data_IF_655625433064
#
_entry.id   IF_655625433064
#
_cell.length_a   1.000
_cell.length_b   1.000
_cell.length_c   1.000
_cell.angle_alpha   90.00
_cell.angle_beta   90.00
_cell.angle_gamma   90.00
#
_symmetry.space_group_name_H-M   'P 1'
#
loop_
_entity.id
_entity.type
_entity.pdbx_description
1 polymer ?
#
# COMPACT_ATOMS: atom_id res chain seq x y z
N UNK A 1 9.41 47.60 36.06
CA UNK A 1 10.16 46.93 35.29
C UNK A 1 10.18 45.63 35.32
N UNK A 2 9.56 44.70 36.53
CA UNK A 2 9.33 42.94 36.52
C UNK A 2 8.58 42.83 35.36
N UNK A 3 7.60 43.24 34.37
CA UNK A 3 6.71 42.78 33.75
C UNK A 3 7.40 42.54 32.37
N UNK A 4 8.80 43.54 31.89
CA UNK A 4 10.11 43.32 30.64
C UNK A 4 10.66 42.48 31.20
N UNK A 5 11.16 42.55 32.24
CA UNK A 5 12.34 41.06 32.85
C UNK A 5 11.94 39.91 32.72
N UNK A 6 10.64 39.63 32.43
CA UNK A 6 9.23 38.21 33.28
C UNK A 6 9.25 37.84 31.15
N UNK A 7 9.26 39.14 30.45
CA UNK A 7 9.04 39.04 28.85
C UNK A 7 10.76 38.34 28.48
N UNK A 8 11.99 38.86 28.95
CA UNK A 8 12.93 38.79 28.39
C UNK A 8 13.75 37.05 28.52
N UNK A 9 13.14 36.65 30.01
CA UNK A 9 13.82 35.10 30.18
C UNK A 9 12.96 34.16 29.67
N UNK A 10 11.64 34.64 29.08
CA UNK A 10 10.90 33.83 28.06
C UNK A 10 11.20 33.53 26.63
N UNK A 11 11.25 34.81 26.43
CA UNK A 11 12.38 35.00 24.79
C UNK A 11 13.95 34.47 24.87
N UNK A 12 14.50 34.59 25.79
CA UNK A 12 15.95 34.02 25.63
C UNK A 12 15.85 32.08 25.88
N UNK A 13 14.64 32.02 27.18
CA UNK A 13 14.55 30.53 26.70
C UNK A 13 13.70 29.75 25.94
N UNK A 14 13.53 30.14 25.15
CA UNK A 14 12.51 29.66 23.71
C UNK A 14 13.86 29.79 22.67
N UNK A 15 14.55 30.71 22.85
CA UNK A 15 16.08 31.27 22.01
C UNK A 15 17.05 30.22 22.19
N UNK A 16 16.92 29.77 23.23
CA UNK A 16 17.80 27.98 23.85
C UNK A 16 17.10 27.03 23.16
N UNK A 17 15.87 26.91 23.71
CA UNK A 17 15.14 25.81 22.50
C UNK A 17 15.40 25.91 21.38
N UNK A 18 15.29 27.11 20.58
CA UNK A 18 15.30 26.74 18.99
C UNK A 18 16.75 26.79 18.64
N UNK A 19 17.81 27.37 19.16
CA UNK A 19 19.60 27.17 19.44
C UNK A 19 19.45 25.54 19.06
N UNK A 20 19.57 24.67 20.51
CA UNK A 20 19.29 23.73 20.81
C UNK A 20 18.61 22.60 19.53
N UNK A 21 17.23 23.07 19.38
CA UNK A 21 16.93 22.51 18.15
C UNK A 21 17.54 22.20 16.67
N UNK A 22 17.71 23.45 16.24
CA UNK A 22 18.24 23.56 15.38
C UNK A 22 19.89 22.84 15.04
N UNK A 23 20.87 22.79 16.34
CA UNK A 23 21.98 22.62 16.53
C UNK A 23 21.85 20.78 16.12
N UNK A 24 21.04 20.43 17.25
CA UNK A 24 20.63 18.88 17.13
C UNK A 24 19.75 18.60 15.23
N UNK A 25 19.88 19.35 14.87
CA UNK A 25 19.10 19.41 13.39
C UNK A 25 20.23 19.29 12.28
N UNK A 26 20.97 20.34 12.94
CA UNK A 26 22.40 20.33 11.46
C UNK A 26 23.25 19.63 11.98
N UNK A 27 23.31 19.02 13.44
CA UNK A 27 24.28 17.79 13.15
C UNK A 27 23.77 16.53 13.27
N UNK A 28 22.92 16.24 13.25
CA UNK A 28 22.35 15.02 13.11
C UNK A 28 22.30 15.13 11.23
N UNK A 29 23.16 14.39 10.58
CA UNK A 29 23.62 13.82 9.09
C UNK A 29 22.14 12.75 8.63
N UNK A 30 21.19 13.35 7.38
CA UNK A 30 20.46 12.60 7.16
C UNK A 30 21.03 11.12 6.90
N UNK A 31 20.18 9.96 7.25
CA UNK A 31 19.78 8.87 7.02
C UNK A 31 20.25 8.30 5.85
N UNK A 32 20.72 7.51 5.52
CA UNK A 32 21.02 6.90 4.13
C UNK A 32 20.27 5.59 3.92
N UNK A 33 19.54 5.70 2.76
CA UNK A 33 18.92 4.42 2.34
C UNK A 33 19.68 2.99 2.51
N UNK A 34 19.15 2.18 2.90
CA UNK A 34 20.17 0.53 2.00
C UNK A 34 19.29 0.50 0.36
N UNK A 35 20.51 -0.33 0.00
CA UNK A 35 19.85 -0.58 -1.74
C UNK A 35 18.34 -1.35 -1.38
N UNK A 36 17.80 -1.40 -2.52
CA UNK A 36 16.70 -1.85 -1.80
C UNK A 36 17.15 -3.69 -2.36
N UNK A 37 16.27 -4.69 -1.89
CA UNK A 37 16.40 -6.25 -1.95
C UNK A 37 15.55 -6.72 -3.14
N UNK A 38 16.38 -6.51 -4.47
CA UNK A 38 15.41 -7.17 -5.92
C UNK A 38 15.68 -8.36 -5.65
N UNK A 39 15.17 -9.13 -5.81
CA UNK A 39 15.18 -10.45 -6.21
C UNK A 39 15.71 -10.83 -7.85
N UNK A 40 16.95 -11.73 -7.65
CA UNK A 40 17.55 -11.50 -9.19
C UNK A 40 17.50 -13.13 -9.16
N UNK A 41 16.12 -13.37 -10.51
CA UNK A 41 16.42 -14.83 -10.55
C UNK A 41 17.20 -15.50 -11.40
N UNK A 42 17.55 -16.44 -11.29
CA UNK A 42 19.12 -17.33 -11.14
C UNK A 42 18.99 -17.35 -12.81
N UNK A 43 19.92 -16.72 -13.56
CA UNK A 43 19.93 -16.67 -15.23
C UNK A 43 19.92 -18.17 -15.64
N UNK A 44 19.94 -18.90 -15.41
CA UNK A 44 20.35 -20.15 -15.99
C UNK A 44 19.11 -21.75 -15.56
N UNK A 45 17.97 -20.85 -14.81
CA UNK A 45 16.90 -21.97 -15.08
C UNK A 45 16.41 -21.70 -17.10
N UNK A 46 16.52 -22.87 -17.92
CA UNK A 46 15.71 -23.04 -18.41
C UNK A 46 14.64 -23.26 -18.25
N UNK A 47 13.77 -23.08 -17.58
CA UNK A 47 12.73 -23.28 -17.42
C UNK A 47 11.68 -23.25 -18.75
N UNK A 48 11.07 -24.06 -19.23
CA UNK A 48 10.25 -23.79 -20.37
C UNK A 48 9.19 -23.02 -19.40
N UNK A 49 8.56 -21.45 -19.85
CA UNK A 49 7.80 -20.36 -19.50
C UNK A 49 6.60 -21.20 -19.30
N UNK A 50 5.93 -21.43 -18.08
CA UNK A 50 4.77 -22.14 -18.21
C UNK A 50 4.00 -21.34 -18.89
N UNK A 51 3.61 -21.70 -19.69
CA UNK A 51 1.86 -21.07 -20.38
C UNK A 51 1.48 -20.23 -19.19
N UNK A 52 0.81 -18.91 -19.56
CA UNK A 52 0.61 -18.01 -18.54
C UNK A 52 -1.04 -18.76 -18.05
N UNK A 53 -1.35 -18.81 -17.64
CA UNK A 53 -2.43 -19.48 -16.66
C UNK A 53 -3.89 -18.27 -15.90
N UNK A 54 -4.57 -18.36 -16.26
CA UNK A 54 -5.50 -16.94 -15.51
C UNK A 54 -6.54 -18.36 -14.81
N UNK A 55 -6.75 -17.95 -13.57
CA UNK A 55 -8.01 -18.95 -13.12
C UNK A 55 -8.71 -17.49 -11.95
N UNK A 56 -9.94 -17.17 -12.00
CA UNK A 56 -10.89 -17.19 -10.75
C UNK A 56 -11.57 -17.53 -9.59
N UNK A 57 -11.03 -17.26 -8.55
CA UNK A 57 -12.17 -17.96 -7.50
C UNK A 57 -12.14 -16.85 -6.35
N UNK A 58 -13.48 -16.80 -5.49
CA UNK A 58 -13.62 -15.95 -4.46
C UNK A 58 -12.51 -16.28 -3.31
N UNK A 59 -11.95 -15.20 -2.55
CA UNK A 59 -11.26 -15.67 -1.47
C UNK A 59 -11.96 -15.31 -0.73
N UNK A 60 -13.18 -14.93 -0.17
CA UNK A 60 -14.17 -14.43 0.65
C UNK A 60 -14.84 -15.50 0.98
N UNK A 61 -15.71 -15.93 2.04
CA UNK A 61 -16.68 -16.50 2.41
C UNK A 61 -18.05 -16.13 1.84
N UNK A 62 -18.24 -15.10 2.17
CA UNK A 62 -19.99 -14.56 1.61
C UNK A 62 -19.91 -13.52 0.90
N UNK A 63 -20.52 -12.63 0.46
CA UNK A 63 -21.23 -11.59 -0.19
C UNK A 63 -22.15 -10.63 0.54
N UNK A 64 -22.05 -11.11 1.53
CA UNK A 64 -22.81 -10.37 2.61
C UNK A 64 -22.42 -9.05 3.05
N UNK A 65 -20.91 -9.00 3.35
CA UNK A 65 -20.44 -7.88 3.99
C UNK A 65 -20.26 -6.71 2.38
N UNK A 66 -19.75 -5.55 2.82
CA UNK A 66 -18.58 -4.95 2.00
C UNK A 66 -17.00 -5.41 2.03
N UNK A 67 -16.62 -5.37 1.61
CA UNK A 67 -14.85 -6.20 1.15
C UNK A 67 -14.46 -4.79 0.33
N UNK A 68 -13.32 -4.80 0.56
CA UNK A 68 -12.37 -3.61 0.40
C UNK A 68 -11.40 -3.61 0.19
N UNK A 69 -10.06 -2.89 -0.56
CA UNK A 69 -8.69 -2.82 -0.40
C UNK A 69 -7.88 -3.79 -0.13
N UNK A 70 -8.40 -5.34 -1.44
CA UNK A 70 -7.05 -6.50 -1.33
C UNK A 70 -5.76 -5.98 -1.20
N UNK A 71 -5.03 -7.09 -1.13
CA UNK A 71 -3.49 -6.79 -1.20
C UNK A 71 -3.08 -8.47 -1.06
N UNK A 72 -2.05 -9.08 -1.57
CA UNK A 72 -1.82 -10.33 -1.55
C UNK A 72 -0.04 -10.31 -1.39
N UNK A 73 0.42 -11.53 -1.18
CA UNK A 73 1.62 -11.62 -0.72
C UNK A 73 1.83 -13.56 -1.37
N UNK A 74 2.97 -13.22 -2.30
CA UNK A 74 3.33 -15.03 -1.75
C UNK A 74 3.93 -15.68 -0.88
N UNK A 75 3.71 -16.85 -0.62
CA UNK A 75 4.24 -17.88 0.63
C UNK A 75 5.07 -18.65 0.29
N UNK A 76 6.17 -19.31 0.54
CA UNK A 76 6.84 -20.57 0.19
C UNK A 76 6.04 -21.82 -0.45
N UNK A 77 6.27 -22.27 -1.48
CA UNK A 77 5.50 -23.53 -1.76
C UNK A 77 4.47 -23.68 -3.16
N UNK A 78 4.33 -21.64 -3.43
CA UNK A 78 3.73 -21.53 -4.10
C UNK A 78 1.70 -20.72 -3.52
N UNK A 79 1.70 -21.34 -2.26
CA UNK A 79 1.01 -21.14 -1.40
C UNK A 79 0.28 -19.09 -1.12
N UNK A 80 -0.27 -18.47 -1.51
CA UNK A 80 -0.57 -16.95 -1.41
C UNK A 80 -1.23 -16.97 -0.27
N UNK A 81 -0.98 -15.71 0.39
CA UNK A 81 -2.02 -15.24 1.61
C UNK A 81 -2.66 -13.55 0.97
N UNK A 82 -3.86 -13.77 1.34
CA UNK A 82 -4.91 -12.32 1.07
C UNK A 82 -5.10 -11.53 1.89
N UNK A 83 -5.20 -10.27 2.17
CA UNK A 83 -5.80 -9.65 3.50
C UNK A 83 -6.80 -8.63 2.86
N UNK A 84 -8.03 -7.98 3.21
CA UNK A 84 -8.74 -7.15 3.00
C UNK A 84 -9.48 -6.30 4.54
N UNK A 85 -10.29 -5.75 4.34
CA UNK A 85 -11.12 -5.15 5.30
C UNK A 85 -12.76 -5.35 5.03
N UNK A 86 -13.52 -6.12 5.65
CA UNK A 86 -14.92 -6.33 5.71
C UNK A 86 -15.79 -5.57 6.95
N UNK A 87 -16.38 -5.84 6.49
CA UNK A 87 -18.10 -4.84 7.43
C UNK A 87 -19.26 -4.65 6.68
N UNK A 88 -20.20 -3.99 7.35
CA UNK A 88 -21.08 -3.71 7.07
C UNK A 88 -21.73 -2.42 6.12
N UNK A 89 -20.28 -1.41 5.89
CA UNK A 89 -19.73 -0.60 5.15
C UNK A 89 -18.43 0.20 5.67
N UNK A 90 -18.17 0.39 4.29
CA UNK A 90 -16.79 1.54 4.61
C UNK A 90 -16.38 2.17 5.93
N UNK A 91 -15.63 2.40 6.89
CA UNK A 91 -15.70 2.87 7.75
C UNK A 91 -16.75 2.26 8.75
N UNK A 92 -17.42 1.54 9.00
CA UNK A 92 -18.17 1.12 10.02
C UNK A 92 -17.98 0.23 11.38
N UNK A 93 -18.82 0.33 12.26
CA UNK A 93 -17.95 -0.19 13.59
C UNK A 93 -17.66 -1.51 13.55
N UNK A 94 -17.95 -2.16 12.84
CA UNK A 94 -17.80 -3.62 12.50
C UNK A 94 -16.62 -4.05 11.43
N UNK A 95 -16.00 -3.00 10.92
CA UNK A 95 -14.91 -3.25 10.27
C UNK A 95 -13.93 -4.07 10.96
N UNK A 96 -13.37 -5.01 9.91
CA UNK A 96 -12.46 -5.94 10.63
C UNK A 96 -11.22 -6.17 9.08
N UNK A 97 -10.29 -6.61 9.79
CA UNK A 97 -9.13 -6.97 8.88
C UNK A 97 -9.43 -8.18 8.81
N UNK A 98 -9.53 -8.84 7.34
CA UNK A 98 -9.75 -10.27 7.50
C UNK A 98 -8.62 -10.73 6.17
N UNK A 99 -7.99 -12.26 6.62
CA UNK A 99 -7.47 -12.81 5.33
C UNK A 99 -7.82 -14.27 5.15
N UNK A 100 -7.21 -14.30 4.24
CA UNK A 100 -7.47 -16.16 3.71
C UNK A 100 -5.67 -16.51 2.96
N UNK A 101 -5.56 -17.82 3.29
CA UNK A 101 -5.18 -18.24 2.73
C UNK A 101 -5.63 -19.32 1.24
N UNK A 102 -4.50 -19.16 -0.30
CA UNK A 102 -4.75 -20.32 -0.72
C UNK A 102 -3.36 -21.30 -0.85
N UNK A 103 -4.12 -22.55 -1.05
CA UNK A 103 -3.63 -24.02 -1.05
C UNK A 103 -2.97 -23.78 -2.64
N UNK A 104 -1.57 -23.90 -2.70
CA UNK A 104 -1.16 -24.56 -3.64
C UNK A 104 -0.90 -26.09 -4.45
N UNK A 105 -1.28 -26.77 -3.27
CA UNK A 105 -1.33 -28.42 -3.44
C UNK A 105 -3.15 -29.00 -4.39
N UNK A 106 -4.05 -28.21 -3.47
CA UNK A 106 -5.17 -28.44 -3.68
C UNK A 106 -6.16 -26.82 -4.82
N UNK A 107 -5.12 -25.89 -4.97
CA UNK A 107 -5.89 -25.24 -5.56
C UNK A 107 -6.80 -24.24 -5.45
N UNK A 108 -6.82 -24.41 -3.85
CA UNK A 108 -8.36 -23.62 -3.09
C UNK A 108 -7.74 -22.35 -2.05
N UNK A 109 -8.97 -21.76 -2.00
CA UNK A 109 -8.47 -20.27 -0.78
C UNK A 109 -9.26 -21.37 0.44
N UNK A 110 -8.83 -20.95 1.59
CA UNK A 110 -9.00 -21.57 3.18
C UNK A 110 -10.40 -20.78 3.46
N UNK A 111 -10.63 -20.73 4.67
CA UNK A 111 -11.73 -19.92 5.35
C UNK A 111 -11.04 -18.83 6.28
N UNK A 112 -12.32 -17.57 5.86
CA UNK A 112 -11.38 -16.13 6.66
C UNK A 112 -11.20 -16.24 8.06
N UNK A 113 -10.28 -16.09 8.20
CA UNK A 113 -9.46 -15.33 9.59
C UNK A 113 -9.79 -13.89 10.03
N UNK A 114 -10.16 -13.80 10.85
CA UNK A 114 -10.06 -11.94 11.38
C UNK A 114 -8.72 -11.83 12.06
N UNK A 115 -7.85 -11.02 11.85
CA UNK A 115 -6.38 -10.29 11.52
C UNK A 115 -6.64 -9.40 12.59
N UNK A 116 -7.22 -8.12 12.71
CA UNK A 116 -7.77 -7.29 13.33
C UNK A 116 -9.24 -6.29 13.08
N UNK A 117 -9.36 -6.41 14.60
CA UNK A 117 -10.48 -5.46 14.98
C UNK A 117 -10.43 -4.40 15.97
N UNK A 118 -11.09 -3.46 15.42
CA UNK A 118 -11.19 -2.15 16.68
C UNK A 118 -10.85 -2.30 17.93
N UNK A 119 -11.18 -3.49 17.96
CA UNK A 119 -11.02 -3.96 19.99
C UNK A 119 -9.73 -4.14 20.07
N UNK A 120 -9.75 -5.15 19.47
CA UNK A 120 -7.83 -5.76 19.20
C UNK A 120 -6.85 -4.64 19.18
N UNK A 121 -6.85 -3.97 17.99
CA UNK A 121 -5.66 -2.64 17.95
C UNK A 121 -6.20 -1.23 18.70
N UNK A 122 -7.20 -1.16 19.43
CA UNK A 122 -7.54 -0.47 20.47
C UNK A 122 -6.60 -0.81 22.06
N UNK A 123 -6.76 -2.37 22.06
CA UNK A 123 -6.36 -2.65 23.21
C UNK A 123 -4.57 -3.07 22.92
N UNK A 124 -4.25 -2.95 21.81
CA UNK A 124 -2.58 -3.37 21.25
C UNK A 124 -2.00 -2.15 21.34
N UNK A 125 -2.72 -0.84 20.43
CA UNK A 125 -2.10 0.43 20.63
C UNK A 125 -1.83 1.47 21.70
N UNK A 126 -2.99 0.85 22.83
CA UNK A 126 -3.55 1.76 23.86
C UNK A 126 -4.21 2.96 23.47
N UNK A 127 -5.15 3.54 22.26
CA UNK A 127 -5.70 3.64 21.75
C UNK A 127 -6.93 3.93 21.09
N UNK A 128 -7.36 4.84 21.61
CA UNK A 128 -9.19 4.50 20.93
C UNK A 128 -8.91 4.94 19.30
N UNK A 129 -10.07 3.71 18.72
CA UNK A 129 -9.81 3.37 17.45
C UNK A 129 -11.30 3.49 17.34
N UNK A 130 -11.85 3.90 15.85
CA UNK A 130 -13.06 4.50 15.44
C UNK A 130 -13.37 3.95 14.29
N UNK A 131 -12.07 3.46 13.56
CA UNK A 131 -12.60 2.48 12.49
C UNK A 131 -11.12 2.24 11.86
N UNK A 132 -11.09 0.89 10.96
CA UNK A 132 -10.26 0.38 10.25
C UNK A 132 -10.44 0.60 8.69
N UNK A 133 -9.31 0.77 8.23
CA UNK A 133 -9.23 0.53 6.60
C UNK A 133 -7.80 0.18 5.90
N UNK A 134 -7.63 0.03 4.94
CA UNK A 134 -6.74 -0.47 4.05
C UNK A 134 -5.93 -1.28 4.81
N UNK A 135 -5.65 -2.53 4.45
CA UNK A 135 -4.28 -3.33 5.01
C UNK A 135 -3.38 -3.46 3.64
N UNK A 136 -2.26 -3.47 4.33
CA UNK A 136 -1.20 -4.57 3.17
C UNK A 136 -0.51 -5.60 3.97
N UNK A 137 -0.42 -6.33 3.07
CA UNK A 137 0.69 -7.52 3.21
C UNK A 137 2.17 -7.75 2.49
N UNK A 138 2.78 -8.16 3.13
CA UNK A 138 4.10 -8.42 2.73
C UNK A 138 4.77 -9.38 3.25
N UNK A 139 5.48 -10.91 2.60
CA UNK A 139 6.76 -11.83 3.05
C UNK A 139 7.85 -11.43 2.89
N UNK A 140 8.71 -10.63 4.28
CA UNK A 140 9.94 -10.57 3.83
C UNK A 140 10.99 -11.11 3.81
N UNK A 141 12.21 -11.02 3.45
CA UNK A 141 13.42 -11.72 3.09
C UNK A 141 13.82 -12.39 3.82
N UNK A 142 13.66 -12.14 5.53
CA UNK A 142 14.10 -12.56 6.22
C UNK A 142 12.43 -14.16 7.04
N UNK A 143 11.53 -14.00 6.15
CA UNK A 143 10.19 -15.04 6.14
C UNK A 143 9.21 -14.34 7.16
N UNK A 144 9.30 -13.20 7.73
CA UNK A 144 8.39 -12.64 8.45
C UNK A 144 7.68 -11.86 7.92
N UNK A 145 6.17 -12.50 8.01
CA UNK A 145 5.01 -11.84 7.36
C UNK A 145 4.46 -10.55 8.24
N UNK A 146 4.86 -9.51 7.15
CA UNK A 146 3.67 -8.03 7.47
C UNK A 146 3.19 -7.90 7.37
N UNK A 147 1.91 -7.35 8.08
CA UNK A 147 0.64 -6.77 8.13
C UNK A 147 0.61 -5.10 8.39
N UNK A 148 0.49 -3.97 7.12
CA UNK A 148 0.42 -2.62 7.96
C UNK A 148 -0.76 -2.24 7.36
N UNK A 149 -2.25 -1.87 8.55
CA UNK A 149 -3.07 -1.39 8.38
C UNK A 149 -3.69 -0.12 8.78
N UNK A 150 -4.64 0.69 8.02
CA UNK A 150 -5.07 1.47 8.37
C UNK A 150 -5.75 1.87 9.78
N UNK A 151 -5.97 2.38 11.01
CA UNK A 151 -6.62 3.50 11.57
C UNK A 151 -7.08 4.73 11.72
N UNK A 152 -8.24 4.76 12.45
CA UNK A 152 -8.64 6.34 12.71
C UNK A 152 -8.92 6.66 13.58
N UNK A 153 -8.32 7.25 14.59
CA UNK A 153 -9.08 7.40 16.10
C UNK A 153 -10.28 8.64 16.14
N UNK A 154 -10.20 9.78 15.12
CA UNK A 154 -10.72 11.06 14.98
C UNK A 154 -10.99 11.59 13.94
N UNK A 155 -11.88 11.84 13.16
CA UNK A 155 -12.85 12.43 11.98
C UNK A 155 -12.59 11.14 10.73
N UNK A 156 -12.47 11.91 9.65
CA UNK A 156 -12.21 11.20 8.04
C UNK A 156 -10.55 10.52 8.50
N UNK A 157 -10.76 10.14 7.56
CA UNK A 157 -9.54 9.31 6.45
C UNK A 157 -8.05 10.65 6.68
N UNK A 158 -8.18 11.82 6.84
CA UNK A 158 -7.47 12.59 7.05
C UNK A 158 -6.98 12.26 8.56
N UNK A 159 -7.63 12.07 9.46
CA UNK A 159 -7.06 11.23 10.75
C UNK A 159 -6.40 10.05 10.98
N UNK A 160 -5.79 9.46 10.00
CA UNK A 160 -5.33 8.20 10.07
C UNK A 160 -4.08 7.96 10.13
N UNK A 161 -3.74 6.63 10.62
CA UNK A 161 -2.54 5.97 11.07
C UNK A 161 -2.15 4.81 10.88
N UNK A 162 -1.11 4.47 10.80
CA UNK A 162 -0.68 3.35 10.17
C UNK A 162 -0.20 2.47 11.31
N UNK A 163 -0.90 1.26 11.15
CA UNK A 163 -0.56 0.36 12.44
C UNK A 163 0.07 -0.78 11.62
N UNK A 164 1.15 -1.48 11.93
CA UNK A 164 1.75 -2.78 11.99
C UNK A 164 1.88 -4.09 12.63
N UNK A 165 1.44 -5.05 12.68
CA UNK A 165 1.87 -6.75 12.69
C UNK A 165 2.35 -7.42 12.43
N UNK A 166 2.96 -8.25 12.71
CA UNK A 166 4.25 -9.05 12.41
C UNK A 166 3.89 -10.99 12.72
N UNK A 167 4.10 -11.66 11.74
CA UNK A 167 4.40 -12.68 12.05
C UNK A 167 5.10 -13.49 11.46
N UNK A 168 5.60 -14.83 12.43
CA UNK A 168 6.92 -15.05 12.62
C UNK A 168 6.95 -16.69 12.06
N UNK A 169 5.21 -16.90 12.05
CA UNK A 169 5.18 -18.44 11.34
C UNK A 169 4.15 -18.78 10.36
N UNK A 170 4.02 -17.92 9.13
CA UNK A 170 3.68 -18.25 8.28
C UNK A 170 2.00 -17.30 8.28
N UNK A 171 1.59 -16.56 9.08
CA UNK A 171 0.22 -16.40 9.67
C UNK A 171 -0.62 -16.82 10.40
N UNK A 172 0.36 -18.17 10.92
CA UNK A 172 -0.47 -18.88 11.72
C UNK A 172 -0.98 -18.14 13.61
N UNK A 173 -0.09 -17.04 13.71
CA UNK A 173 -0.27 -16.34 14.84
C UNK A 173 0.41 -14.80 14.44
N UNK A 174 0.05 -13.98 14.70
CA UNK A 174 0.35 -12.81 15.22
C UNK A 174 0.51 -12.00 16.51
N UNK A 175 1.89 -10.58 16.41
CA UNK A 175 2.28 -9.90 17.34
C UNK A 175 0.69 -9.11 17.57
N UNK A 176 0.91 -8.54 18.86
CA UNK A 176 -0.36 -7.61 19.09
C UNK A 176 0.23 -6.16 17.85
N UNK A 177 -0.96 -5.93 17.63
CA UNK A 177 -1.15 -4.16 16.82
C UNK A 177 -0.13 -3.24 17.53
N UNK A 178 1.01 -2.51 16.73
CA UNK A 178 1.72 -1.33 17.32
C UNK A 178 1.57 -0.44 16.59
N UNK A 179 1.34 1.12 16.94
CA UNK A 179 1.03 2.49 15.64
C UNK A 179 2.58 2.66 15.20
N UNK A 180 2.75 3.05 14.11
CA UNK A 180 3.94 3.73 13.41
C UNK A 180 3.61 5.34 13.97
N UNK A 181 4.43 5.75 14.45
CA UNK A 181 4.63 6.99 15.22
C UNK A 181 5.42 7.90 13.47
N UNK A 182 4.81 8.46 12.41
CA UNK A 182 5.27 8.91 11.78
C UNK A 182 5.39 10.70 11.56
N UNK A 183 5.05 11.87 12.73
CA UNK A 183 5.19 12.74 12.91
C UNK A 183 5.48 13.19 14.65
N UNK A 184 5.82 13.92 15.40
CA UNK A 184 6.11 14.20 16.45
C UNK A 184 5.13 15.17 17.00
N UNK A 185 3.94 15.41 16.18
CA UNK A 185 3.08 16.31 16.55
C UNK A 185 1.50 15.62 16.35
N UNK A 186 1.16 15.47 15.82
CA UNK A 186 -0.53 15.06 15.48
C UNK A 186 -0.76 13.72 14.99
N UNK A 187 0.36 13.08 14.77
CA UNK A 187 0.94 11.63 13.53
C UNK A 187 -0.67 11.11 13.19
N UNK A 188 -1.19 11.86 11.69
CA UNK A 188 -2.13 12.03 11.23
C UNK A 188 -1.86 11.63 9.67
N UNK A 189 -2.73 11.87 9.19
CA UNK A 189 -2.52 11.47 7.66
C UNK A 189 -2.03 10.36 6.97
N UNK A 190 -1.20 9.68 7.73
CA UNK A 190 -0.61 8.62 7.09
C UNK A 190 -1.53 7.18 6.75
N UNK A 191 -1.68 6.80 5.55
CA UNK A 191 -2.34 5.59 5.02
C UNK A 191 -1.86 4.82 4.13
N UNK A 192 -1.90 3.30 4.30
CA UNK A 192 -1.37 2.70 3.33
C UNK A 192 -2.30 2.48 2.21
N UNK A 193 -1.98 1.40 1.33
CA UNK A 193 -2.15 1.30 -0.03
C UNK A 193 -1.19 0.30 -0.84
N UNK A 194 -0.04 0.70 -1.09
CA UNK A 194 0.88 -0.03 -1.77
C UNK A 194 0.99 -1.38 -1.29
N UNK A 195 2.21 -2.25 -1.39
CA UNK A 195 2.58 -3.21 -0.72
C UNK A 195 4.47 -3.01 -0.11
N UNK A 196 4.86 -3.10 0.83
CA UNK A 196 6.10 -2.88 0.91
C UNK A 196 7.32 -3.02 -0.12
N UNK A 197 8.21 -2.27 0.07
CA UNK A 197 9.67 -2.89 -0.56
C UNK A 197 10.17 -3.35 0.24
N UNK A 198 11.43 -4.23 0.38
CA UNK A 198 12.63 -4.21 1.77
C UNK A 198 14.20 -4.33 0.81
N UNK A 199 14.71 -3.94 1.73
CA UNK A 199 16.41 -3.26 1.26
C UNK A 199 17.32 -4.59 2.37
N UNK A 200 18.50 -4.03 1.46
CA UNK A 200 19.69 -5.11 1.89
C UNK A 200 19.90 -5.63 3.08
N UNK A 201 20.00 -4.47 3.65
CA UNK A 201 20.17 -4.69 5.13
C UNK A 201 18.43 -4.90 5.94
N UNK A 202 17.83 -5.47 5.68
CA UNK A 202 16.34 -6.01 6.17
C UNK A 202 15.44 -4.98 6.59
N UNK A 203 15.91 -3.59 6.24
CA UNK A 203 14.95 -2.12 6.57
C UNK A 203 13.72 -2.45 5.40
N UNK A 204 12.56 -1.51 5.82
CA UNK A 204 11.52 -1.78 4.73
C UNK A 204 10.89 -0.53 4.60
N UNK A 205 10.90 -0.38 3.68
CA UNK A 205 10.20 1.01 2.61
C UNK A 205 9.08 0.36 2.24
N UNK A 206 8.15 1.26 3.39
CA UNK A 206 6.57 1.47 2.97
C UNK A 206 6.27 2.34 2.05
N UNK A 207 5.24 2.66 1.10
CA UNK A 207 5.09 3.20 0.44
C UNK A 207 3.67 4.15 1.21
N UNK A 208 3.49 5.16 1.39
CA UNK A 208 2.23 5.19 2.23
C UNK A 208 2.08 7.08 1.58
N UNK A 209 0.59 7.93 1.94
CA UNK A 209 0.25 8.18 1.19
C UNK A 209 -0.36 9.49 2.40
N UNK A 210 -0.66 10.89 2.11
CA UNK A 210 -1.35 11.72 3.20
C UNK A 210 -2.41 12.41 2.55
N UNK A 211 -3.76 13.15 2.93
CA UNK A 211 -5.18 13.76 2.72
C UNK A 211 -5.17 14.51 3.48
N UNK A 212 -4.11 15.23 4.51
CA UNK A 212 -4.77 16.56 5.63
C UNK A 212 -3.95 17.62 4.71
N UNK A 213 -4.75 18.19 4.21
CA UNK A 213 -4.65 19.73 3.60
C UNK A 213 -3.52 19.49 2.53
N UNK A 214 -3.29 18.15 1.70
CA UNK A 214 -2.82 18.35 0.70
C UNK A 214 -2.70 16.31 0.63
N UNK A 215 -2.44 16.40 -0.79
CA UNK A 215 -2.80 14.34 -1.57
C UNK A 215 -1.58 14.43 -2.07
N UNK A 216 -0.83 13.98 -1.26
CA UNK A 216 0.39 13.61 -2.06
C UNK A 216 0.99 12.12 -1.32
N UNK A 217 1.97 11.41 -1.81
CA UNK A 217 2.74 10.22 -1.66
C UNK A 217 4.12 10.57 -1.04
N UNK A 218 4.25 9.61 -0.28
CA UNK A 218 5.47 9.55 0.81
C UNK A 218 6.03 8.17 0.88
N UNK A 219 7.15 7.94 1.47
CA UNK A 219 8.12 6.63 1.60
C UNK A 219 8.09 6.60 3.05
N UNK A 220 7.94 6.16 3.72
CA UNK A 220 8.77 5.84 5.29
C UNK A 220 9.48 4.41 5.00
N UNK A 221 10.35 4.69 5.59
CA UNK A 221 11.80 3.94 6.00
C UNK A 221 11.76 3.32 7.56
N UNK A 222 11.69 2.15 7.65
CA UNK A 222 11.56 1.29 8.83
C UNK A 222 12.54 0.42 9.10
N UNK A 223 13.21 0.40 10.29
CA UNK A 223 14.53 -0.56 10.77
C UNK A 223 13.72 -2.07 10.36
N UNK A 224 14.47 -3.04 10.38
CA UNK A 224 14.06 -4.47 10.13
C UNK A 224 12.95 -4.68 11.08
N UNK A 225 13.35 -4.33 12.51
CA UNK A 225 11.99 -4.56 13.36
C UNK A 225 10.35 -3.70 13.34
N UNK A 226 10.81 -2.84 12.38
CA UNK A 226 9.46 -1.60 11.98
C UNK A 226 9.38 -0.63 12.72
N UNK A 227 10.44 -0.29 13.45
CA UNK A 227 10.22 1.37 13.76
C UNK A 227 10.65 2.12 12.74
N UNK A 228 9.54 2.99 12.57
CA UNK A 228 9.93 4.44 11.95
C UNK A 228 11.69 5.46 12.23
N UNK A 229 12.42 5.38 10.87
CA UNK A 229 13.66 6.15 10.93
C UNK A 229 13.61 7.25 10.18
N UNK A 230 13.13 7.20 9.01
CA UNK A 230 12.92 8.23 8.43
C UNK A 230 11.55 9.07 7.13
N UNK A 231 11.42 9.59 6.82
CA UNK A 231 10.18 9.84 5.94
C UNK A 231 10.52 11.23 4.52
N UNK A 232 10.28 9.94 3.29
CA UNK A 232 10.76 10.42 2.29
C UNK A 232 9.40 11.32 0.87
N UNK A 233 9.38 12.51 0.63
CA UNK A 233 8.42 12.80 -0.11
C UNK A 233 8.75 12.61 -1.51
N UNK A 234 7.51 11.87 -2.33
CA UNK A 234 7.82 11.39 -3.36
C UNK A 234 6.99 12.14 -4.04
N UNK A 235 5.47 13.12 -4.11
CA UNK A 235 5.11 13.98 -4.76
C UNK A 235 4.83 14.82 -4.00
N UNK A 236 4.41 15.87 -4.26
CA UNK A 236 3.58 17.42 -3.62
C UNK A 236 2.50 17.59 -4.00
N UNK A 237 1.39 18.89 -3.16
CA UNK A 237 0.46 19.05 -3.62
C UNK A 237 -0.97 18.36 -3.90
N UNK A 238 -2.01 18.00 -4.17
CA UNK A 238 -3.33 18.15 -4.23
C UNK A 238 -3.49 16.87 -4.75
N UNK A 239 -2.78 16.18 -5.82
CA UNK A 239 -3.25 15.42 -6.84
C UNK A 239 -3.19 13.80 -6.91
N UNK A 240 -1.83 13.38 -5.73
CA UNK A 240 -1.12 12.07 -6.09
C UNK A 240 -1.18 11.38 -4.84
N UNK A 241 -1.65 10.22 -4.58
CA UNK A 241 -1.84 9.17 -3.72
C UNK A 241 -1.60 7.73 -4.24
N UNK A 242 -1.66 7.06 -3.52
CA UNK A 242 -1.20 5.71 -2.91
C UNK A 242 -0.24 5.21 -4.06
N UNK A 243 1.27 5.34 -3.33
CA UNK A 243 1.88 4.86 -4.64
C UNK A 243 2.33 3.31 -4.41
N UNK A 244 2.61 2.81 -5.63
CA UNK A 244 2.93 1.63 -5.62
C UNK A 244 4.47 1.53 -6.11
N UNK A 245 5.74 1.29 -5.53
CA UNK A 245 6.75 1.17 -5.55
C UNK A 245 6.93 -0.05 -6.09
N UNK A 246 7.87 0.01 -7.49
CA UNK A 246 8.77 -1.03 -7.79
C UNK A 246 10.24 -0.82 -7.91
N UNK A 247 10.82 -1.56 -7.42
CA UNK A 247 12.41 -1.44 -7.19
C UNK A 247 12.71 -2.32 -8.78
N UNK A 248 13.20 -1.34 -9.72
CA UNK A 248 13.94 -1.79 -10.68
C UNK A 248 15.71 -2.35 -10.48
N UNK A 249 16.12 -1.82 -9.75
CA UNK A 249 17.34 -2.80 -8.98
C UNK A 249 17.65 -2.25 -7.90
N UNK A 250 18.78 -2.38 -7.32
CA UNK A 250 19.43 -1.97 -6.07
C UNK A 250 19.15 -0.41 -5.77
N UNK A 251 19.01 0.51 -6.61
CA UNK A 251 19.22 2.13 -6.51
C UNK A 251 17.82 2.50 -6.92
N UNK A 252 17.53 1.84 -7.89
CA UNK A 252 16.80 2.72 -8.89
C UNK A 252 15.18 2.30 -8.85
N UNK A 253 13.95 2.75 -8.51
CA UNK A 253 12.61 2.21 -8.70
C UNK A 253 11.88 3.53 -9.29
N UNK A 254 10.92 3.08 -10.01
CA UNK A 254 9.45 3.66 -10.04
C UNK A 254 8.19 3.92 -8.67
N UNK A 255 7.66 4.53 -8.43
CA UNK A 255 6.88 4.85 -7.97
C UNK A 255 5.50 5.22 -8.86
N UNK A 256 4.42 4.32 -8.86
CA UNK A 256 2.94 4.63 -9.71
C UNK A 256 2.29 5.00 -9.22
N UNK A 257 1.24 6.49 -8.92
CA UNK A 257 0.76 7.16 -7.95
C UNK A 257 -0.90 6.96 -9.34
N UNK A 258 -1.48 6.87 -8.14
CA UNK A 258 -3.19 7.17 -8.28
C UNK A 258 -3.69 9.17 -8.28
N UNK A 259 -4.17 9.08 -9.17
CA UNK A 259 -4.30 10.41 -9.98
C UNK A 259 -5.45 10.82 -9.36
N UNK A 260 -5.60 11.81 -7.77
CA UNK A 260 -7.09 12.40 -7.73
C UNK A 260 -7.28 13.63 -7.91
N UNK A 261 -6.56 14.45 -9.10
CA UNK A 261 -7.31 15.43 -9.72
C UNK A 261 -8.19 15.55 -10.76
N UNK A 262 -8.82 16.22 -11.09
CA UNK A 262 -9.75 16.10 -12.28
C UNK A 262 -9.04 16.73 -13.63
N UNK A 263 -8.09 17.17 -13.90
CA UNK A 263 -7.36 17.41 -15.55
C UNK A 263 -7.01 16.37 -16.57
N UNK A 264 -6.03 15.23 -16.02
CA UNK A 264 -5.17 14.63 -17.08
C UNK A 264 -5.71 13.35 -16.87
N UNK A 265 -6.38 12.93 -15.55
CA UNK A 265 -7.24 11.23 -15.28
C UNK A 265 -5.86 10.18 -16.32
N UNK A 266 -4.90 10.35 -15.63
CA UNK A 266 -3.95 9.44 -16.18
C UNK A 266 -3.17 9.12 -14.85
N UNK A 267 -1.97 7.87 -14.44
CA UNK A 267 -1.28 7.29 -13.62
C UNK A 267 -0.32 7.80 -13.92
N UNK A 268 0.08 8.55 -13.04
CA UNK A 268 1.54 9.34 -12.88
C UNK A 268 2.67 8.28 -12.22
N UNK A 269 3.73 8.81 -12.90
CA UNK A 269 5.17 8.00 -12.65
C UNK A 269 5.91 9.20 -12.08
N UNK A 270 6.62 8.74 -10.86
CA UNK A 270 8.17 9.30 -10.02
C UNK A 270 9.01 8.25 -10.29
N UNK A 271 10.12 8.87 -9.79
CA UNK A 271 11.49 8.17 -9.92
C UNK A 271 12.58 8.44 -9.09
N UNK A 272 13.49 7.08 -8.52
CA UNK A 272 14.28 7.25 -7.69
C UNK A 272 15.82 6.99 -8.34
N UNK A 273 16.70 7.30 -7.83
CA UNK A 273 17.86 6.96 -8.11
C UNK A 273 18.60 6.23 -6.89
N UNK A 274 18.22 6.55 -6.03
CA UNK A 274 18.95 6.24 -4.67
C UNK A 274 18.66 5.87 -3.50
N UNK A 275 17.68 4.72 -3.81
CA UNK A 275 17.39 3.23 -2.83
C UNK A 275 15.56 3.99 -2.31
N UNK A 276 15.52 5.13 -2.73
CA UNK A 276 13.92 6.01 -2.26
C UNK A 276 14.03 7.24 -1.45
N UNK A 277 15.52 7.64 -1.48
CA UNK A 277 15.79 8.95 -0.88
C UNK A 277 15.12 9.61 -1.06
N UNK A 278 15.28 10.20 -2.28
CA UNK A 278 14.69 11.41 -3.33
C UNK A 278 13.86 10.30 -4.43
N UNK A 279 13.35 11.46 -5.17
CA UNK A 279 11.97 11.43 -5.80
C UNK A 279 11.70 12.62 -7.03
N UNK A 280 11.35 11.96 -8.37
CA UNK A 280 11.49 12.76 -9.28
C UNK A 280 10.15 13.27 -9.27
N UNK A 281 9.99 14.85 -9.64
CA UNK A 281 8.45 15.20 -10.11
C UNK A 281 7.49 13.88 -10.37
N UNK A 282 6.05 13.82 -10.29
CA UNK A 282 5.57 12.95 -11.17
C UNK A 282 5.22 13.39 -12.09
N UNK A 283 5.19 12.73 -13.07
CA UNK A 283 4.54 12.82 -14.26
C UNK A 283 3.36 11.95 -15.06
N UNK A 284 2.63 12.40 -16.04
CA UNK A 284 1.58 11.61 -16.63
C UNK A 284 1.79 10.27 -17.39
N UNK A 285 1.64 9.07 -16.87
CA UNK A 285 1.71 8.03 -18.00
C UNK A 285 0.70 8.13 -19.10
N UNK A 286 0.68 7.09 -19.90
CA UNK A 286 -0.41 6.68 -21.01
C UNK A 286 -1.51 6.14 -20.60
N UNK A 287 -1.74 5.22 -19.54
CA UNK A 287 -2.55 4.98 -19.39
C UNK A 287 -3.64 5.69 -17.76
N UNK A 288 -4.69 5.51 -18.38
CA UNK A 288 -5.81 6.33 -17.79
C UNK A 288 -6.40 5.77 -16.33
N UNK A 289 -6.45 6.90 -15.21
CA UNK A 289 -7.01 6.39 -14.17
C UNK A 289 -7.90 7.12 -13.09
N UNK A 290 -9.30 6.26 -13.51
CA UNK A 290 -10.37 6.67 -12.69
C UNK A 290 -10.02 7.40 -11.24
N UNK A 291 -8.70 7.92 -10.62
CA UNK A 291 -8.51 8.14 -9.34
C UNK A 291 -8.95 6.38 -8.58
N UNK A 292 -8.33 5.69 -9.16
CA UNK A 292 -7.95 4.49 -8.84
C UNK A 292 -6.71 3.90 -8.22
N UNK A 293 -6.12 3.02 -7.38
CA UNK A 293 -5.12 2.71 -6.76
C UNK A 293 -4.87 1.37 -8.28
N UNK A 294 -3.72 0.97 -8.08
CA UNK A 294 -2.98 0.30 -9.29
C UNK A 294 -2.06 -1.04 -8.24
N UNK A 295 -1.56 -1.87 -8.77
CA UNK A 295 -0.60 -2.83 -8.64
C UNK A 295 0.14 -3.20 -9.99
N UNK A 296 1.21 -3.23 -9.46
CA UNK A 296 2.40 -3.54 -10.82
C UNK A 296 3.55 -4.55 -9.76
N UNK A 297 4.38 -5.15 -11.05
CA UNK A 297 5.61 -5.76 -10.42
C UNK A 297 6.40 -5.59 -11.52
N UNK A 298 7.92 -5.53 -10.95
CA UNK A 298 8.78 -5.85 -12.07
C UNK A 298 8.94 -7.16 -13.13
N UNK A 299 9.14 -6.93 -14.52
CA UNK A 299 10.00 -8.68 -14.79
C UNK A 299 11.36 -7.82 -15.39
N UNK A 300 12.08 -8.49 -14.78
CA UNK A 300 13.49 -8.64 -15.10
C UNK A 300 13.81 -8.34 -16.70
N UNK A 301 14.70 -7.44 -17.48
CA UNK A 301 14.69 -7.53 -18.54
C UNK A 301 13.66 -6.83 -19.47
N UNK A 302 12.29 -6.70 -18.88
CA UNK A 302 11.26 -6.49 -20.03
C UNK A 302 10.36 -5.28 -19.22
N UNK A 303 10.82 -4.90 -18.42
CA UNK A 303 9.98 -3.84 -17.76
C UNK A 303 8.96 -3.93 -16.80
N UNK A 304 7.68 -3.36 -16.65
CA UNK A 304 6.80 -3.81 -15.60
C UNK A 304 5.11 -4.61 -16.35
N UNK A 305 4.65 -5.23 -15.75
CA UNK A 305 3.21 -5.82 -15.21
C UNK A 305 2.81 -4.72 -14.52
N UNK A 306 1.41 -3.82 -14.85
CA UNK A 306 0.50 -3.37 -14.29
C UNK A 306 -1.30 -3.63 -13.82
N UNK A 307 -1.69 -4.24 -12.94
CA UNK A 307 -3.12 -4.29 -13.01
C UNK A 307 -3.44 -2.86 -12.60
N UNK A 308 -4.49 -2.47 -13.05
CA UNK A 308 -5.17 -1.36 -12.98
C UNK A 308 -6.93 -0.97 -13.77
N UNK A 309 -7.22 0.31 -12.95
CA UNK A 309 -8.88 0.47 -13.77
C UNK A 309 -8.24 1.43 -15.06
N UNK A 310 -8.17 0.99 -16.03
CA UNK A 310 -7.75 2.44 -17.00
C UNK A 310 -8.90 2.74 -17.68
N UNK A 311 -10.00 2.47 -17.44
CA UNK A 311 -11.24 3.77 -17.70
C UNK A 311 -11.10 4.97 -17.75
N UNK A 312 -11.52 6.03 -18.22
CA UNK A 312 -11.15 7.79 -18.15
C UNK A 312 -12.29 7.90 -16.99
N UNK A 313 -13.18 7.50 -17.08
CA UNK A 313 -14.12 7.74 -16.20
C UNK A 313 -14.84 6.06 -15.67
N UNK A 314 -15.31 6.16 -14.35
CA UNK A 314 -16.10 4.92 -13.83
C UNK A 314 -14.49 3.89 -13.71
N UNK A 315 -15.34 2.62 -12.20
CA UNK A 315 -14.22 1.39 -12.34
C UNK A 315 -14.15 0.51 -12.67
N UNK A 316 -14.94 -0.01 -13.64
CA UNK A 316 -16.02 -1.13 -13.62
C UNK A 316 -14.97 -2.40 -14.29
N UNK A 317 -14.26 -1.77 -14.94
CA UNK A 317 -13.02 -2.42 -15.34
C UNK A 317 -11.86 -2.59 -14.63
N UNK A 318 -10.93 -3.42 -14.94
CA UNK A 318 -9.56 -4.01 -13.93
C UNK A 318 -8.58 -4.84 -15.58
N UNK A 319 -7.99 -4.10 -15.77
CA UNK A 319 -7.40 -4.38 -16.91
C UNK A 319 -5.45 -4.78 -16.71
N UNK A 320 -4.87 -5.68 -17.42
CA UNK A 320 -3.22 -5.93 -17.40
C UNK A 320 -2.98 -5.04 -18.52
N UNK A 321 -1.82 -4.56 -18.00
CA UNK A 321 -1.05 -3.96 -18.87
C UNK A 321 0.50 -4.56 -18.62
N UNK A 322 0.91 -4.54 -19.78
CA UNK A 322 2.59 -4.89 -20.06
C UNK A 322 3.17 -3.48 -20.32
N UNK A 323 4.59 -2.94 -19.71
CA UNK A 323 5.56 -1.97 -20.48
C UNK A 323 6.67 -2.19 -20.67
N UNK A 324 7.36 -1.48 -21.47
CA UNK A 324 9.17 -1.44 -21.48
C UNK A 324 9.47 -0.83 -19.93
N UNK A 325 11.27 -0.87 -20.03
CA UNK A 325 11.78 -0.84 -18.64
C UNK A 325 11.77 0.84 -18.72
N UNK A 326 11.52 1.76 -19.71
CA UNK A 326 11.43 3.03 -19.60
C UNK A 326 10.11 3.36 -19.78
N UNK A 327 8.71 2.69 -19.15
CA UNK A 327 8.13 2.70 -19.03
C UNK A 327 6.69 4.30 -20.68
N UNK A 328 7.37 3.92 -21.98
CA UNK A 328 7.41 4.67 -23.19
C UNK A 328 5.87 3.93 -23.87
N UNK A 329 6.42 2.49 -23.94
CA UNK A 329 5.33 1.56 -24.56
C UNK A 329 4.46 0.72 -23.89
N UNK A 330 3.57 0.78 -23.50
CA UNK A 330 2.09 0.41 -22.78
C UNK A 330 1.04 -0.37 -23.58
N UNK A 331 1.34 -1.71 -23.85
CA UNK A 331 0.66 -2.66 -24.57
C UNK A 331 -0.57 -3.36 -23.37
N UNK A 332 -1.21 -2.96 -23.70
CA UNK A 332 -3.11 -3.89 -22.83
C UNK A 332 -2.85 -5.22 -23.06
N UNK A 333 -2.78 -6.44 -22.07
CA UNK A 333 -3.08 -7.83 -21.80
C UNK A 333 -4.59 -7.40 -21.97
N UNK A 334 -4.41 -9.34 -21.84
CA UNK A 334 -6.38 -9.60 -21.39
C UNK A 334 -6.77 -8.62 -19.99
N UNK A 335 -8.19 -8.05 -19.89
CA UNK A 335 -8.45 -7.93 -19.08
C UNK A 335 -8.62 -8.68 -17.28
N UNK A 336 -8.85 -8.04 -16.85
CA UNK A 336 -8.96 -9.11 -15.82
C UNK A 336 -9.86 -9.70 -14.90
N UNK A 337 -10.79 -8.26 -15.04
CA UNK A 337 -12.48 -8.14 -14.54
C UNK A 337 -13.11 -6.64 -15.23
N UNK A 338 -14.24 -7.87 -15.53
CA UNK A 338 -15.38 -6.55 -16.40
C UNK A 338 -16.19 -6.71 -15.58
N UNK A 339 -17.18 -5.38 -15.08
CA UNK A 339 -18.64 -5.37 -14.74
C UNK A 339 -19.46 -5.79 -16.30
N UNK A 340 -20.83 -6.53 -16.14
CA UNK A 340 -21.67 -6.57 -16.71
C UNK A 340 -22.40 -5.25 -17.01
N UNK A 341 -22.76 -4.84 -15.83
CA UNK A 341 -23.17 -3.59 -15.63
C UNK A 341 -22.60 -2.21 -15.99
N UNK A 342 -22.42 -1.48 -16.71
CA UNK A 342 -21.45 -0.16 -17.42
C UNK A 342 -21.83 0.89 -16.41
N UNK A 343 -22.63 0.72 -15.43
CA UNK A 343 -22.93 1.73 -14.21
C UNK A 343 -22.41 1.16 -12.65
N UNK A 344 -22.12 0.18 -12.97
CA UNK A 344 -21.84 -0.51 -11.83
C UNK A 344 -22.01 -0.59 -10.20
N UNK A 345 -23.44 -1.00 -10.87
CA UNK A 345 -24.13 -1.25 -9.60
C UNK A 345 -24.45 -2.78 -8.67
N UNK A 346 -24.47 -3.29 -8.10
CA UNK A 346 -24.26 -4.51 -7.51
C UNK A 346 -25.16 -5.22 -8.09
N UNK A 347 -24.54 -6.77 -8.37
CA UNK A 347 -25.39 -7.79 -8.75
C UNK A 347 -25.45 -8.78 -7.98
N UNK A 348 -25.90 -9.93 -8.13
CA UNK A 348 -26.06 -10.92 -7.23
C UNK A 348 -25.01 -12.03 -7.93
N UNK A 349 -24.43 -12.60 -6.63
CA UNK A 349 -23.43 -13.90 -6.70
C UNK A 349 -23.70 -14.79 -8.18
N UNK A 350 -24.73 -15.30 -8.30
CA UNK A 350 -25.52 -16.03 -9.74
C UNK A 350 -25.29 -15.51 -11.07
N UNK A 351 -25.31 -14.41 -11.22
CA UNK A 351 -25.02 -13.28 -11.99
C UNK A 351 -23.51 -13.60 -12.16
N UNK A 352 -22.85 -13.11 -11.44
CA UNK A 352 -21.36 -12.72 -11.30
C UNK A 352 -20.77 -14.21 -11.89
N UNK A 353 -21.04 -15.60 -11.42
CA UNK A 353 -20.54 -16.87 -11.70
C UNK A 353 -20.81 -17.35 -12.97
N UNK A 354 -22.33 -16.52 -13.52
CA UNK A 354 -22.12 -16.97 -14.96
C UNK A 354 -21.33 -15.98 -16.33
N UNK A 355 -20.89 -15.20 -15.32
CA UNK A 355 -20.24 -14.08 -16.58
C UNK A 355 -18.59 -14.13 -16.10
N UNK A 356 -18.00 -14.91 -14.65
CA UNK A 356 -16.40 -14.77 -14.29
C UNK A 356 -16.20 -15.91 -15.29
N UNK A 357 -15.04 -14.54 -16.18
CA UNK A 357 -14.47 -15.80 -17.34
C UNK A 357 -13.02 -16.11 -16.51
N UNK A 358 -12.66 -17.32 -16.58
CA UNK A 358 -11.74 -17.94 -15.20
C UNK A 358 -10.15 -16.74 -15.42
N UNK A 359 -10.33 -15.98 -14.60
CA UNK A 359 -9.16 -14.71 -14.17
C UNK A 359 -8.75 -14.39 -13.02
N UNK A 360 -7.88 -14.48 -12.49
CA UNK A 360 -7.48 -14.30 -10.87
C UNK A 360 -7.39 -13.23 -10.34
N UNK A 361 -8.45 -13.00 -9.78
CA UNK A 361 -9.07 -11.97 -8.32
C UNK A 361 -9.90 -11.89 -7.25
N UNK A 362 -9.68 -11.64 -6.09
CA UNK A 362 -10.02 -11.22 -5.10
C UNK A 362 -11.42 -10.44 -5.65
N UNK A 363 -12.88 -10.44 -5.88
CA UNK A 363 -13.32 -9.67 -6.22
C UNK A 363 -14.60 -9.50 -5.71
N UNK A 364 -15.15 -8.63 -4.89
CA UNK A 364 -16.34 -8.58 -3.86
C UNK A 364 -16.98 -7.41 -4.27
N UNK A 365 -18.43 -7.22 -4.54
CA UNK A 365 -19.47 -6.63 -4.40
C UNK A 365 -18.69 -4.59 -4.63
N UNK A 366 -18.26 -4.62 -5.42
CA UNK A 366 -17.44 -3.57 -5.83
C UNK A 366 -17.76 -2.23 -6.14
N UNK A 367 -17.35 -1.52 -5.05
CA UNK A 367 -17.40 0.17 -5.61
C UNK A 367 -15.47 -0.38 -6.53
N UNK A 368 -15.00 -0.41 -7.58
CA UNK A 368 -13.93 -0.89 -7.57
C UNK A 368 -12.82 0.36 -7.57
N UNK A 369 -12.46 0.27 -6.10
CA UNK A 369 -11.18 1.50 -5.48
C UNK A 369 -10.06 0.02 -5.45
N UNK A 370 -9.22 -0.76 -7.00
CA UNK A 370 -8.43 -1.16 -6.99
C UNK A 370 -7.13 0.27 -6.59
#
# INVERSE_FOLDING_TARGET
>A
MRVISQNLTAWSAGLIVVVIFLSAWLSHPQHRISAFAVSTAPVDAESVAPKASYISRFASSDLEDFVHSSAVTALPGGDLMSVWFAGSREGAGDVEIRTSRFDASNGEWGGEQVLATRASTQSGTGKYIRKLGNPVIALAPDNRLWLFYVSVSVGGWAGSTVNAMVSSDMGASWSPPWQLVTSPFLNISTLVRGAPVFHTDGSIGLPVYHEFLGKFAEYLYLSADGEVIDKFRISRGKNSLQPTVVPLDGQRAVALLRYAGETFHRVLASRTEDGGQTWSEPQPLTPSNPNSSLAAVGVPGKGLLVALNDLREGRFKLSLYSTDEQMKVWRPLPDLDKSPDPLGTPFALEAYKAFALPVAHVANRWKPSF
#
